data_IF_468526929423
#
_entry.id   IF_468526929423
#
_cell.length_a   1.000
_cell.length_b   1.000
_cell.length_c   1.000
_cell.angle_alpha   90.00
_cell.angle_beta   90.00
_cell.angle_gamma   90.00
#
_symmetry.space_group_name_H-M   'P 1'
#
loop_
_entity.id
_entity.type
_entity.pdbx_description
1 polymer ?
#
# COMPACT_ATOMS: atom_id res chain seq x y z
N UNK A 1 10.38 17.16 23.03
CA UNK A 1 9.51 17.85 22.09
C UNK A 1 10.78 17.66 21.15
N UNK A 2 11.53 17.33 20.75
CA UNK A 2 12.57 16.81 19.54
C UNK A 2 12.25 16.28 18.28
N UNK A 3 11.03 15.85 17.66
CA UNK A 3 11.01 15.68 16.24
C UNK A 3 9.76 15.27 15.53
N UNK A 4 9.11 15.54 16.59
CA UNK A 4 7.21 15.49 16.30
C UNK A 4 6.78 15.87 15.01
N UNK A 5 7.24 16.99 14.69
CA UNK A 5 7.41 17.82 13.46
C UNK A 5 7.74 16.79 11.92
N UNK A 6 8.96 15.93 12.46
CA UNK A 6 9.52 14.76 10.99
C UNK A 6 8.41 13.52 11.24
N UNK A 7 7.68 13.62 12.08
CA UNK A 7 6.69 12.09 12.15
C UNK A 7 5.81 12.76 11.39
N UNK A 8 4.97 14.22 11.92
CA UNK A 8 4.10 14.48 11.18
C UNK A 8 4.32 14.53 9.70
N UNK A 9 5.75 15.26 8.96
CA UNK A 9 5.58 15.42 7.99
C UNK A 9 6.09 13.90 6.74
N UNK A 10 6.72 12.77 8.00
CA UNK A 10 6.43 11.80 6.96
C UNK A 10 4.85 10.85 6.39
N UNK A 11 4.10 10.96 7.47
CA UNK A 11 2.76 11.23 7.54
C UNK A 11 2.08 11.64 6.38
N UNK A 12 2.39 13.11 6.07
CA UNK A 12 1.53 13.60 5.56
C UNK A 12 2.07 13.34 3.96
N UNK A 13 3.26 13.04 3.75
CA UNK A 13 4.05 12.57 2.25
C UNK A 13 3.98 11.31 2.36
N UNK A 14 3.66 9.87 3.10
CA UNK A 14 2.87 9.38 2.76
C UNK A 14 1.89 9.16 2.19
N UNK A 15 0.59 9.91 2.80
CA UNK A 15 0.00 9.88 2.46
C UNK A 15 -0.27 10.92 0.99
N UNK A 16 -0.20 11.94 1.12
CA UNK A 16 0.15 12.69 -0.22
C UNK A 16 0.63 11.63 -1.52
N UNK A 17 1.44 10.87 -1.23
CA UNK A 17 1.68 10.36 -2.41
C UNK A 17 0.62 8.95 -2.56
N UNK A 18 0.41 8.39 -1.68
CA UNK A 18 -1.08 7.24 -2.06
C UNK A 18 -2.38 8.42 -2.63
N UNK A 19 -2.28 8.80 -2.22
CA UNK A 19 -3.54 10.24 -3.10
C UNK A 19 -3.50 10.36 -4.76
N UNK A 20 -1.77 10.75 -4.76
CA UNK A 20 -1.44 10.95 -6.29
C UNK A 20 -1.74 9.71 -7.14
N UNK A 21 -1.29 8.46 -6.30
CA UNK A 21 -1.22 7.29 -6.76
C UNK A 21 -2.54 6.62 -7.50
N UNK A 22 -3.57 7.06 -6.16
CA UNK A 22 -4.63 6.31 -6.59
C UNK A 22 -5.59 7.23 -7.25
N UNK A 23 -5.27 8.59 -7.41
CA UNK A 23 -6.12 9.67 -8.24
C UNK A 23 -5.77 9.66 -9.84
N UNK A 24 -4.23 9.31 -10.05
CA UNK A 24 -3.62 9.62 -11.23
C UNK A 24 -3.16 9.08 -12.13
N UNK A 25 -2.25 8.17 -10.83
CA UNK A 25 -1.30 7.07 -11.64
C UNK A 25 -1.80 5.81 -11.93
N UNK A 26 -2.67 5.15 -10.80
CA UNK A 26 -3.43 3.78 -10.76
C UNK A 26 -4.82 4.42 -11.17
N UNK A 27 -5.61 4.63 -10.38
CA UNK A 27 -7.00 4.60 -10.54
C UNK A 27 -7.66 3.55 -10.63
N UNK A 28 -8.07 2.77 -9.55
CA UNK A 28 -8.57 1.54 -9.32
C UNK A 28 -9.93 1.18 -9.80
N UNK A 29 -10.32 1.01 -10.62
CA UNK A 29 -12.07 0.48 -10.61
C UNK A 29 -11.98 -1.08 -10.29
N UNK A 30 -12.91 -0.92 -9.13
CA UNK A 30 -13.58 -2.13 -8.75
C UNK A 30 -14.72 -2.61 -9.61
N UNK A 31 -15.26 -3.56 -10.47
CA UNK A 31 -16.44 -3.88 -10.83
C UNK A 31 -17.28 -4.94 -9.98
N UNK A 32 -18.45 -4.29 -8.75
CA UNK A 32 -19.23 -4.75 -8.28
C UNK A 32 -20.13 -5.98 -8.88
N UNK A 33 -20.33 -6.91 -9.03
CA UNK A 33 -20.69 -8.05 -7.74
C UNK A 33 -19.20 -8.75 -7.45
N UNK A 34 -18.59 -8.90 -8.80
CA UNK A 34 -17.82 -9.85 -9.10
C UNK A 34 -16.06 -9.33 -8.58
N UNK A 35 -15.45 -9.79 -7.90
CA UNK A 35 -13.87 -9.58 -7.72
C UNK A 35 -13.00 -9.41 -8.38
N UNK A 36 -13.57 -8.32 -9.90
CA UNK A 36 -12.50 -8.25 -10.92
C UNK A 36 -12.51 -6.43 -10.45
N UNK A 37 -11.12 -6.18 -11.19
CA UNK A 37 -10.95 -4.65 -11.48
C UNK A 37 -10.28 -4.46 -12.24
N UNK A 38 -9.89 -3.05 -13.14
CA UNK A 38 -9.08 -2.78 -13.89
C UNK A 38 -8.83 -1.88 -13.52
N UNK A 39 -7.11 -0.77 -13.86
CA UNK A 39 -6.95 0.78 -13.86
C UNK A 39 -6.97 1.46 -14.68
N UNK A 40 -7.04 2.95 -14.70
CA UNK A 40 -7.26 3.60 -16.01
C UNK A 40 -6.29 4.30 -15.13
N UNK A 41 -5.12 4.23 -15.01
CA UNK A 41 -4.04 5.36 -14.36
C UNK A 41 -3.39 5.37 -15.74
N UNK A 42 -2.09 6.31 -15.60
CA UNK A 42 -1.10 6.54 -16.45
C UNK A 42 -0.16 4.97 -16.02
N UNK A 43 -0.07 4.17 -15.36
CA UNK A 43 0.41 3.42 -15.63
C UNK A 43 -0.15 2.13 -16.26
N UNK A 44 -1.13 2.24 -16.65
CA UNK A 44 -2.16 1.54 -17.42
C UNK A 44 -1.84 1.43 -18.55
N UNK A 45 -1.99 3.06 -19.07
CA UNK A 45 -1.31 3.86 -20.38
C UNK A 45 -0.27 3.51 -20.71
N UNK A 46 0.99 3.29 -20.17
CA UNK A 46 2.36 2.65 -20.08
C UNK A 46 2.28 1.13 -20.38
N UNK A 47 1.23 0.53 -19.98
CA UNK A 47 1.30 -0.87 -20.13
C UNK A 47 1.91 -1.92 -18.98
N UNK A 48 2.32 -1.20 -18.01
CA UNK A 48 2.42 -1.50 -16.48
C UNK A 48 1.50 -2.68 -16.27
N UNK A 49 1.63 -3.66 -15.61
CA UNK A 49 1.24 -4.91 -15.41
C UNK A 49 0.34 -4.48 -13.96
N UNK A 50 -1.13 -4.66 -13.60
CA UNK A 50 -1.98 -4.80 -13.10
C UNK A 50 -2.10 -5.70 -11.78
N UNK A 51 -1.48 -6.80 -11.41
CA UNK A 51 -0.20 -6.82 -10.50
C UNK A 51 0.31 -5.67 -10.45
N UNK A 52 1.01 -5.52 -10.74
CA UNK A 52 2.32 -4.55 -10.17
C UNK A 52 1.62 -3.35 -9.33
N UNK A 53 0.78 -2.74 -10.66
CA UNK A 53 0.03 -2.02 -9.85
C UNK A 53 -0.21 -1.57 -8.83
N UNK A 54 -1.29 -3.42 -8.36
CA UNK A 54 -2.06 -3.32 -7.29
C UNK A 54 -0.59 -3.77 -5.94
N UNK A 55 0.26 -4.04 -6.22
CA UNK A 55 1.33 -4.32 -5.51
C UNK A 55 2.10 -3.28 -5.07
N UNK A 56 2.06 -2.02 -6.00
CA UNK A 56 2.20 -0.51 -5.17
C UNK A 56 1.40 0.21 -4.69
N UNK A 57 0.03 -0.02 -4.63
CA UNK A 57 -0.74 0.67 -4.02
C UNK A 57 -1.06 -0.20 -2.93
N UNK A 58 -0.65 -1.40 -2.69
CA UNK A 58 -0.80 -2.10 -1.26
C UNK A 58 0.48 -1.57 -0.64
N UNK A 59 2.03 -1.65 -1.28
CA UNK A 59 3.01 -0.92 -0.35
C UNK A 59 2.59 -0.11 0.24
N UNK A 60 2.05 1.24 -0.97
CA UNK A 60 2.07 2.39 -0.01
C UNK A 60 0.99 2.94 1.00
N UNK A 61 -0.35 2.18 0.50
CA UNK A 61 -1.12 1.55 2.25
C UNK A 61 -0.10 1.67 3.11
N UNK A 62 0.14 0.33 3.35
CA UNK A 62 1.05 -0.09 4.47
C UNK A 62 1.80 0.58 5.00
N UNK A 63 2.42 1.48 4.06
CA UNK A 63 3.63 2.74 4.59
C UNK A 63 3.15 3.80 4.99
N UNK A 64 1.53 4.44 4.85
CA UNK A 64 0.91 5.05 5.57
C UNK A 64 0.59 4.38 6.77
N UNK A 65 -0.01 3.59 6.62
CA UNK A 65 -0.74 3.12 8.01
C UNK A 65 1.08 2.84 9.51
N UNK A 66 1.88 2.53 8.66
CA UNK A 66 2.46 2.42 9.31
C UNK A 66 3.34 3.89 9.53
N UNK A 67 3.67 4.60 9.23
CA UNK A 67 3.94 6.22 9.06
C UNK A 67 2.93 6.51 10.81
N UNK A 68 1.17 6.24 10.94
CA UNK A 68 0.62 6.90 11.87
C UNK A 68 1.47 6.00 12.84
N UNK A 69 1.71 4.54 12.93
CA UNK A 69 1.98 4.23 13.69
C UNK A 69 2.95 4.29 14.78
N UNK A 70 4.11 5.20 13.82
CA UNK A 70 5.36 5.33 14.39
C UNK A 70 4.71 6.52 15.04
N UNK A 71 4.22 7.62 14.32
CA UNK A 71 3.91 8.92 15.06
C UNK A 71 2.87 8.93 16.19
N UNK A 72 2.27 7.63 16.66
CA UNK A 72 1.54 7.70 17.67
C UNK A 72 2.50 6.77 18.54
N UNK A 73 3.41 5.72 18.07
CA UNK A 73 4.12 5.28 19.12
C UNK A 73 5.45 5.92 19.28
N UNK A 74 6.09 7.06 18.86
CA UNK A 74 6.74 8.54 19.52
C UNK A 74 6.19 9.23 20.32
N UNK A 75 4.74 9.54 20.08
CA UNK A 75 4.23 10.30 21.41
C UNK A 75 4.00 9.95 22.62
N UNK A 76 3.53 7.93 22.30
CA UNK A 76 3.46 7.55 23.59
C UNK A 76 4.42 7.03 24.06
N UNK A 77 5.68 7.10 23.64
CA UNK A 77 7.27 7.25 24.70
C UNK A 77 7.14 8.08 25.01
N UNK A 78 6.81 9.53 24.67
CA UNK A 78 6.99 10.93 25.13
C UNK A 78 6.54 10.60 26.32
N UNK A 79 4.90 10.25 26.42
CA UNK A 79 4.07 10.43 27.34
C UNK A 79 3.78 9.86 28.13
N UNK A 80 4.34 8.32 28.39
CA UNK A 80 4.23 7.09 29.23
C UNK A 80 5.44 6.43 29.70
N UNK A 81 6.87 7.55 29.54
CA UNK A 81 7.68 7.66 30.35
C UNK A 81 8.78 6.17 30.53
N UNK A 82 8.72 5.64 29.07
CA UNK A 82 8.53 4.15 28.32
C UNK A 82 10.29 3.56 28.97
N UNK A 83 10.03 2.32 29.36
CA UNK A 83 11.58 1.73 29.82
C UNK A 83 12.53 1.95 28.60
N UNK A 84 13.46 1.61 29.12
CA UNK A 84 15.20 2.24 27.79
C UNK A 84 15.31 1.11 27.69
N UNK A 85 14.84 0.16 27.88
CA UNK A 85 14.64 -1.05 26.75
C UNK A 85 14.29 -0.83 25.80
N UNK A 86 12.60 -0.40 25.70
CA UNK A 86 11.46 -0.24 24.84
C UNK A 86 12.01 0.69 23.69
N UNK A 87 12.62 1.93 24.55
CA UNK A 87 13.29 2.74 23.38
C UNK A 87 14.21 2.23 22.55
N UNK A 88 15.07 1.28 22.64
CA UNK A 88 16.31 0.65 22.15
C UNK A 88 15.44 -0.14 21.18
N UNK A 89 14.06 -1.23 21.44
CA UNK A 89 13.86 -2.42 20.97
C UNK A 89 12.85 -1.53 20.06
N UNK A 90 12.35 -0.78 19.94
CA UNK A 90 11.51 0.21 19.06
C UNK A 90 12.08 0.23 17.33
N UNK A 91 13.33 0.65 17.59
CA UNK A 91 14.17 1.04 16.22
C UNK A 91 14.44 -0.08 15.40
N UNK A 92 14.49 -1.47 16.29
CA UNK A 92 14.88 -2.60 15.50
C UNK A 92 13.01 -3.06 14.69
N UNK A 93 12.37 -2.98 15.41
CA UNK A 93 10.98 -2.79 15.11
C UNK A 93 10.34 -2.58 14.03
N UNK A 94 10.46 -1.15 14.04
CA UNK A 94 10.01 -0.02 13.40
C UNK A 94 10.47 -0.62 12.00
N UNK A 95 12.45 -0.91 11.87
CA UNK A 95 12.67 -1.19 10.60
C UNK A 95 12.15 -2.42 10.10
N UNK A 96 11.53 -3.55 10.93
CA UNK A 96 11.64 -4.57 10.57
C UNK A 96 10.02 -4.58 9.81
N UNK A 97 8.97 -3.39 10.22
CA UNK A 97 7.72 -3.48 9.78
C UNK A 97 8.08 -2.86 8.52
N UNK A 98 8.71 -2.04 8.54
CA UNK A 98 9.07 -1.17 6.82
C UNK A 98 9.95 -2.14 6.20
N UNK A 99 10.45 -2.90 6.61
CA UNK A 99 10.63 -4.54 5.21
C UNK A 99 9.77 -5.35 5.20
N UNK A 100 9.17 -5.59 6.05
CA UNK A 100 8.02 -6.26 5.71
C UNK A 100 6.62 -6.02 4.71
N UNK A 101 6.37 -4.19 5.08
CA UNK A 101 5.64 -3.28 4.39
C UNK A 101 5.76 -3.36 3.35
N UNK A 102 7.25 -3.62 2.41
CA UNK A 102 7.83 -3.81 1.08
C UNK A 102 7.67 -5.13 0.60
N UNK A 103 7.52 -5.66 1.64
CA UNK A 103 8.09 -7.52 1.13
C UNK A 103 7.14 -8.34 1.23
N UNK A 104 5.78 -7.95 1.60
CA UNK A 104 4.74 -9.04 2.36
C UNK A 104 3.65 -9.37 1.32
N UNK A 105 3.87 -7.93 0.19
CA UNK A 105 2.66 -8.49 -1.19
C UNK A 105 3.19 -9.16 -2.15
N UNK A 106 4.48 -8.81 -2.29
CA UNK A 106 5.47 -9.30 -3.35
C UNK A 106 5.11 -11.08 -3.81
N UNK A 107 4.75 -12.07 -2.98
CA UNK A 107 4.41 -13.42 -3.38
C UNK A 107 3.33 -13.54 -4.08
N UNK A 108 1.96 -13.00 -3.88
CA UNK A 108 0.63 -12.50 -4.30
C UNK A 108 0.72 -12.17 -5.66
N UNK A 109 1.92 -11.49 -6.45
CA UNK A 109 2.63 -11.42 -8.10
C UNK A 109 2.21 -12.16 -8.61
N UNK A 110 3.23 -13.42 -8.02
CA UNK A 110 3.62 -14.74 -8.31
C UNK A 110 2.27 -15.92 -8.77
N UNK A 111 1.42 -15.78 -8.12
CA UNK A 111 -0.18 -16.13 -7.93
C UNK A 111 -1.47 -15.69 -8.52
N UNK A 112 -0.94 -14.61 -9.19
CA UNK A 112 -1.60 -14.30 -10.03
C UNK A 112 -2.06 -14.76 -11.46
N UNK A 113 -2.59 -15.48 -12.08
CA UNK A 113 -2.35 -16.26 -13.05
C UNK A 113 -2.41 -15.01 -14.36
N UNK A 114 -2.03 -15.18 -15.73
CA UNK A 114 -2.16 -13.87 -16.73
C UNK A 114 -3.40 -13.64 -16.87
N UNK A 115 -4.42 -12.43 -16.72
CA UNK A 115 -5.14 -11.95 -16.83
C UNK A 115 -5.74 -11.66 -18.70
N UNK A 116 -4.84 -11.87 -19.39
CA UNK A 116 -4.99 -11.87 -21.15
C UNK A 116 -6.14 -13.56 -21.42
N UNK A 117 -5.98 -14.14 -20.50
CA UNK A 117 -7.18 -15.01 -20.71
C UNK A 117 -8.51 -14.93 -20.23
N UNK A 118 -8.70 -13.84 -19.19
CA UNK A 118 -9.79 -13.99 -18.34
C UNK A 118 -10.59 -12.46 -18.82
N UNK A 119 -9.99 -11.85 -19.53
CA UNK A 119 -10.79 -10.78 -20.71
C UNK A 119 -12.09 -11.69 -21.34
N UNK A 120 -11.38 -12.37 -22.05
CA UNK A 120 -12.38 -13.19 -22.87
C UNK A 120 -13.28 -14.32 -22.36
N UNK A 121 -12.89 -14.70 -21.40
CA UNK A 121 -14.12 -15.78 -20.91
C UNK A 121 -14.79 -14.91 -20.20
N UNK A 122 -14.83 -13.77 -19.44
CA UNK A 122 -16.01 -12.73 -19.02
C UNK A 122 -16.79 -12.09 -19.98
N UNK A 123 -16.46 -12.01 -21.08
CA UNK A 123 -17.03 -11.71 -22.28
C UNK A 123 -17.96 -12.89 -23.10
N UNK A 124 -17.62 -13.83 -23.19
CA UNK A 124 -17.97 -15.44 -23.58
C UNK A 124 -19.45 -15.41 -22.46
N UNK A 125 -19.06 -15.20 -21.21
CA UNK A 125 -20.24 -15.54 -20.62
C UNK A 125 -21.59 -14.65 -20.84
N UNK A 126 -21.34 -13.30 -21.36
CA UNK A 126 -22.39 -12.02 -21.20
C UNK A 126 -23.21 -12.46 -22.79
N UNK A 127 -22.21 -13.08 -23.46
CA UNK A 127 -23.70 -13.35 -25.06
C UNK A 127 -24.26 -14.85 -24.92
N UNK A 128 -24.15 -15.50 -23.59
CA UNK A 128 -24.44 -16.47 -22.97
C UNK A 128 -25.78 -16.52 -22.67
N UNK A 129 -25.81 -15.49 -21.58
CA UNK A 129 -27.24 -14.93 -21.29
C UNK A 129 -28.14 -13.93 -21.34
#
# INVERSE_FOLDING_TARGET
MGNVKWYMFNVHLCSAVLDISLSVLIIPYMLFPVAAGYSLGIFTKLGMDLALETNIIVVEIGMTILSILVLFENRFTFLADSSKFWIKARRSTIGIFYFIAWTYFIPFNFMVPDQSIAVPDVMNVRISS
#
